data_IF_741480684394
#
_entry.id   IF_741480684394
#
_cell.length_a   1.000
_cell.length_b   1.000
_cell.length_c   1.000
_cell.angle_alpha   90.00
_cell.angle_beta   90.00
_cell.angle_gamma   90.00
#
_symmetry.space_group_name_H-M   'P 1'
#
loop_
_entity.id
_entity.type
_entity.pdbx_description
1 polymer ?
#
# COMPACT_ATOMS: atom_id res chain seq x y z
N UNK A 1 13.70 14.93 5.83
CA UNK A 1 12.03 15.29 4.87
C UNK A 1 12.15 16.26 4.34
N UNK A 2 11.68 16.17 3.27
CA UNK A 2 11.39 17.65 2.74
C UNK A 2 10.75 18.54 3.10
N UNK A 3 10.75 20.52 3.16
CA UNK A 3 10.15 20.79 3.95
C UNK A 3 9.00 21.42 2.64
N UNK A 4 8.00 21.59 3.09
CA UNK A 4 6.50 21.80 1.99
C UNK A 4 6.30 22.83 1.31
N UNK A 5 6.71 23.68 2.69
CA UNK A 5 7.29 25.29 2.37
C UNK A 5 8.64 25.68 1.45
N UNK A 6 9.20 24.88 0.99
CA UNK A 6 9.98 25.05 0.38
C UNK A 6 10.13 24.41 -1.12
N UNK A 7 9.84 25.01 -2.36
CA UNK A 7 8.98 24.34 -3.55
C UNK A 7 10.41 23.57 -4.15
N UNK A 8 11.74 24.01 -4.50
CA UNK A 8 12.67 23.15 -4.33
C UNK A 8 13.00 22.08 -3.72
N UNK A 9 13.03 21.99 -2.68
CA UNK A 9 12.72 20.73 -2.02
C UNK A 9 11.97 19.85 -2.60
N UNK A 10 10.80 20.24 -2.62
CA UNK A 10 9.56 19.39 -3.26
C UNK A 10 9.70 18.67 -4.18
N UNK A 11 10.45 19.44 -5.28
CA UNK A 11 10.73 19.06 -6.88
C UNK A 11 12.20 18.18 -6.37
N UNK A 12 12.81 18.53 -5.74
CA UNK A 12 14.71 17.44 -5.64
C UNK A 12 13.95 16.20 -4.86
N UNK A 13 12.76 15.91 -3.96
CA UNK A 13 12.00 15.18 -3.21
C UNK A 13 11.11 14.36 -4.32
N UNK A 14 10.28 15.16 -4.78
CA UNK A 14 9.66 14.45 -5.96
C UNK A 14 10.72 13.64 -7.57
N UNK A 15 11.77 14.08 -7.57
CA UNK A 15 13.01 13.69 -8.90
C UNK A 15 13.57 12.54 -8.06
N UNK A 16 13.58 12.53 -7.10
CA UNK A 16 14.27 11.45 -6.07
C UNK A 16 13.60 10.03 -5.38
N UNK A 17 11.98 10.18 -6.01
CA UNK A 17 11.39 9.22 -5.40
C UNK A 17 11.10 8.18 -7.03
N UNK A 18 11.77 8.87 -8.30
CA UNK A 18 11.97 8.09 -9.19
C UNK A 18 13.21 7.40 -9.64
N UNK A 19 14.27 7.53 -8.33
CA UNK A 19 15.50 7.30 -9.06
C UNK A 19 15.99 5.56 -8.81
N UNK A 20 15.60 5.08 -10.13
CA UNK A 20 15.64 3.16 -9.87
C UNK A 20 17.16 3.28 -9.30
N UNK A 21 18.06 3.69 -8.99
CA UNK A 21 19.23 3.48 -8.51
C UNK A 21 19.28 3.73 -7.44
N UNK A 22 18.88 4.79 -6.51
CA UNK A 22 18.75 4.98 -5.07
C UNK A 22 17.63 3.93 -4.29
N UNK A 23 16.36 4.06 -5.13
CA UNK A 23 15.07 3.51 -4.55
C UNK A 23 14.57 2.25 -5.36
N UNK A 24 15.52 1.95 -6.01
CA UNK A 24 15.03 0.48 -7.09
C UNK A 24 15.68 -0.50 -6.48
N UNK A 25 15.40 -1.70 -6.90
CA UNK A 25 16.05 -3.05 -6.35
C UNK A 25 16.09 -3.99 -7.42
N UNK A 26 16.59 -4.45 -8.80
CA UNK A 26 16.13 -5.38 -9.03
C UNK A 26 16.04 -6.98 -8.72
N UNK A 27 14.80 -7.19 -8.93
CA UNK A 27 14.60 -9.18 -8.68
C UNK A 27 13.36 -9.58 -9.69
N UNK A 28 13.51 -10.98 -9.81
CA UNK A 28 12.77 -11.82 -10.44
C UNK A 28 11.33 -10.87 -10.46
N UNK A 29 10.47 -10.92 -11.31
CA UNK A 29 9.38 -10.56 -11.32
C UNK A 29 8.33 -11.46 -10.40
N UNK A 30 8.36 -13.00 -10.09
CA UNK A 30 7.66 -13.30 -8.75
C UNK A 30 8.64 -13.27 -7.92
N UNK A 31 9.44 -12.96 -7.72
CA UNK A 31 9.99 -12.54 -5.31
C UNK A 31 9.62 -11.52 -5.77
N UNK A 32 9.89 -10.41 -7.01
CA UNK A 32 9.61 -8.99 -6.85
C UNK A 32 7.97 -8.68 -6.36
N UNK A 33 6.86 -9.45 -6.49
CA UNK A 33 5.37 -9.53 -5.96
C UNK A 33 5.61 -10.06 -4.19
N UNK A 34 6.55 -11.49 -4.15
CA UNK A 34 6.82 -11.81 -2.70
C UNK A 34 7.32 -10.35 -1.57
N UNK A 35 7.87 -9.63 -2.49
CA UNK A 35 8.51 -8.80 -1.14
C UNK A 35 7.49 -7.23 -1.70
N UNK A 36 6.66 -7.39 -2.49
CA UNK A 36 5.82 -5.62 -2.23
C UNK A 36 4.71 -6.30 -1.63
N UNK A 37 4.09 -7.19 -1.65
CA UNK A 37 2.87 -8.02 -0.46
C UNK A 37 3.71 -8.84 0.96
N UNK A 38 5.06 -7.55 1.29
CA UNK A 38 5.66 -7.72 2.22
C UNK A 38 5.90 -9.41 3.10
N UNK A 39 6.11 -10.48 2.45
CA UNK A 39 6.19 -12.02 2.59
C UNK A 39 7.64 -12.09 2.78
N UNK A 40 8.35 -10.89 2.66
CA UNK A 40 10.00 -11.40 3.13
C UNK A 40 10.39 -9.62 3.07
N UNK A 41 11.33 -9.37 3.87
CA UNK A 41 11.96 -7.98 3.73
C UNK A 41 13.36 -8.23 3.44
N UNK A 42 14.21 -7.01 3.41
CA UNK A 42 15.56 -6.93 3.52
C UNK A 42 16.20 -5.60 4.79
N UNK A 43 17.05 -6.94 5.39
CA UNK A 43 17.12 -6.05 6.79
C UNK A 43 18.50 -5.27 6.42
N UNK A 44 18.16 -3.38 6.91
CA UNK A 44 18.85 -2.11 6.41
C UNK A 44 20.61 -2.02 6.86
N UNK A 45 20.57 -2.84 8.03
CA UNK A 45 22.43 -2.76 7.85
C UNK A 45 22.95 -3.91 7.53
N UNK A 46 22.36 -5.66 7.78
CA UNK A 46 23.09 -6.68 7.96
C UNK A 46 22.62 -7.10 6.57
N UNK A 47 21.63 -6.54 5.75
CA UNK A 47 21.11 -7.03 4.23
C UNK A 47 20.55 -8.44 4.28
N UNK A 48 20.66 -9.02 5.29
CA UNK A 48 19.59 -10.31 5.74
C UNK A 48 18.41 -10.43 5.54
N UNK A 49 18.23 -11.52 4.41
CA UNK A 49 16.73 -11.60 4.40
C UNK A 49 16.02 -12.05 5.55
N UNK A 50 14.72 -11.65 5.88
CA UNK A 50 13.98 -12.42 6.75
C UNK A 50 12.67 -12.72 5.73
N UNK A 51 12.28 -13.98 5.65
CA UNK A 51 10.88 -14.73 5.40
C UNK A 51 9.75 -14.51 6.79
N UNK A 52 9.01 -14.12 6.42
CA UNK A 52 7.70 -14.23 7.50
C UNK A 52 6.68 -15.39 7.29
N UNK A 53 7.04 -15.57 5.74
CA UNK A 53 5.57 -16.54 5.71
C UNK A 53 6.34 -17.51 5.42
N UNK A 54 5.21 -18.89 5.41
CA UNK A 54 6.11 -20.46 4.70
C UNK A 54 5.95 -20.58 3.15
N UNK A 55 6.71 -19.93 2.31
CA UNK A 55 6.40 -20.22 1.21
C UNK A 55 7.77 -21.04 0.18
N UNK A 56 7.56 -21.81 -0.12
CA UNK A 56 8.65 -22.66 -0.79
C UNK A 56 9.55 -21.48 -2.03
N UNK A 57 8.97 -20.72 -2.63
CA UNK A 57 9.57 -20.20 -3.40
C UNK A 57 10.55 -18.87 -2.96
N UNK A 58 10.58 -18.79 -1.86
CA UNK A 58 11.25 -17.69 -0.72
C UNK A 58 11.92 -18.50 0.43
N UNK A 59 11.66 -19.46 1.08
CA UNK A 59 12.23 -19.93 2.20
C UNK A 59 13.61 -19.85 2.11
N UNK A 60 14.22 -20.51 0.80
CA UNK A 60 15.45 -20.50 0.11
C UNK A 60 16.49 -19.26 0.63
N UNK A 61 15.74 -18.34 0.84
CA UNK A 61 16.32 -17.08 0.51
C UNK A 61 16.31 -16.68 2.35
N UNK A 62 15.73 -17.38 3.43
CA UNK A 62 15.32 -16.74 4.92
C UNK A 62 17.18 -16.60 5.33
N UNK A 63 17.49 -15.90 5.36
CA UNK A 63 18.74 -16.10 7.07
C UNK A 63 20.02 -15.77 5.79
N UNK A 64 19.64 -15.72 4.50
CA UNK A 64 20.86 -15.28 3.08
C UNK A 64 21.02 -13.79 3.16
N UNK A 65 22.01 -13.40 2.85
CA UNK A 65 22.55 -11.84 2.51
C UNK A 65 22.54 -11.82 1.13
N UNK A 66 21.55 -10.89 1.08
CA UNK A 66 20.82 -9.96 -0.18
C UNK A 66 22.16 -9.57 -0.93
N UNK A 67 22.44 -9.71 -2.00
CA UNK A 67 23.82 -8.99 -3.03
C UNK A 67 22.78 -7.75 -3.69
N UNK A 68 22.57 -6.92 -3.13
CA UNK A 68 22.15 -5.08 -3.49
C UNK A 68 23.44 -5.00 -3.73
N UNK A 69 22.87 -3.33 -4.63
CA UNK A 69 24.13 -2.14 -5.54
C UNK A 69 23.97 -1.34 -3.97
N UNK A 70 25.21 -1.28 -4.32
CA UNK A 70 25.71 -0.36 -2.81
C UNK A 70 25.17 1.06 -2.56
N UNK A 71 24.47 1.52 -4.06
CA UNK A 71 23.84 2.77 -4.09
C UNK A 71 22.59 2.51 -3.35
N UNK A 72 21.37 1.87 -3.14
CA UNK A 72 20.15 1.43 -2.44
C UNK A 72 20.46 2.50 -1.00
N UNK A 73 19.58 3.45 -1.01
CA UNK A 73 19.19 3.95 0.39
C UNK A 73 19.43 3.06 1.75
N UNK A 74 19.88 3.44 2.79
CA UNK A 74 19.41 2.44 3.83
C UNK A 74 18.25 2.97 4.33
N UNK A 75 17.81 4.08 4.30
CA UNK A 75 16.56 4.90 4.40
C UNK A 75 15.04 3.57 3.91
N UNK A 76 15.25 4.00 2.42
CA UNK A 76 14.37 3.31 1.79
C UNK A 76 14.01 1.91 2.30
N UNK A 77 15.08 0.68 2.27
CA UNK A 77 15.45 -0.58 2.76
C UNK A 77 14.70 -0.75 4.43
N UNK A 78 14.98 0.54 5.22
CA UNK A 78 14.49 0.83 6.50
C UNK A 78 12.84 0.41 6.56
N UNK A 79 12.54 1.82 6.04
CA UNK A 79 10.64 1.82 5.38
C UNK A 79 10.45 1.04 5.39
N UNK A 80 10.87 -0.14 4.33
CA UNK A 80 10.42 -1.63 3.42
C UNK A 80 10.61 -2.18 4.88
N UNK A 81 11.01 -2.38 5.92
CA UNK A 81 11.50 -3.13 6.58
C UNK A 81 10.63 -3.22 7.76
N UNK A 82 10.13 -1.87 8.24
CA UNK A 82 9.53 -1.10 9.46
C UNK A 82 8.19 -1.64 8.80
N UNK A 83 7.85 -1.61 7.62
CA UNK A 83 6.01 -1.55 7.21
C UNK A 83 6.21 -3.10 7.24
N UNK A 84 7.14 -4.06 6.90
CA UNK A 84 6.93 -5.24 7.07
C UNK A 84 6.84 -6.16 8.24
N UNK A 85 7.60 -5.67 8.88
CA UNK A 85 7.73 -6.18 10.61
C UNK A 85 6.26 -5.80 10.86
N UNK A 86 5.98 -4.40 10.85
CA UNK A 86 4.53 -4.33 11.49
C UNK A 86 3.03 -4.83 10.47
N UNK A 87 2.97 -5.14 9.79
CA UNK A 87 2.10 -6.09 8.85
C UNK A 87 2.88 -7.65 9.29
N UNK A 88 3.83 -8.11 9.81
CA UNK A 88 3.71 -9.92 9.88
C UNK A 88 4.51 -10.14 11.28
N UNK A 89 4.15 -8.73 12.42
CA UNK A 89 4.47 -9.26 13.87
C UNK A 89 2.90 -9.82 14.07
N UNK A 90 2.97 -10.67 14.92
CA UNK A 90 1.64 -12.01 15.48
C UNK A 90 1.14 -11.47 16.59
N UNK A 91 0.20 -10.70 16.35
CA UNK A 91 -0.96 -10.16 17.94
C UNK A 91 0.33 -8.82 17.93
N UNK A 92 0.27 -7.86 17.32
CA UNK A 92 -0.47 -6.20 18.16
C UNK A 92 -1.37 -6.37 18.32
N UNK A 93 -1.88 -6.46 20.18
CA UNK A 93 -2.67 -5.62 20.94
C UNK A 93 -1.87 -4.34 20.71
N UNK A 94 -2.48 -3.85 19.02
CA UNK A 94 -2.48 -2.30 19.29
C UNK A 94 -3.99 -2.02 20.00
N UNK A 95 -4.20 -1.36 21.05
CA UNK A 95 -4.94 -0.72 20.86
C UNK A 95 -4.89 0.52 19.59
N UNK A 96 -6.42 -0.34 18.49
CA UNK A 96 -6.29 0.48 17.65
C UNK A 96 -6.14 2.14 17.77
N UNK A 97 -5.02 2.28 16.81
CA UNK A 97 -4.57 3.87 16.76
C UNK A 97 -5.82 4.38 15.98
N UNK A 98 -6.35 4.79 16.98
CA UNK A 98 -8.06 5.33 16.39
C UNK A 98 -8.20 6.50 15.33
N UNK A 99 -6.39 7.13 15.42
CA UNK A 99 -6.52 7.56 14.14
C UNK A 99 -4.62 7.37 14.10
N UNK A 100 -4.25 7.81 12.96
CA UNK A 100 -2.51 8.51 12.54
C UNK A 100 -2.89 9.87 13.13
N UNK A 101 -2.54 10.40 13.88
CA UNK A 101 -2.81 11.85 14.71
C UNK A 101 -1.95 12.64 13.87
N UNK A 102 -1.03 12.33 12.81
CA UNK A 102 -0.48 13.56 12.62
C UNK A 102 -0.58 13.03 10.74
N UNK A 103 -1.64 12.88 10.38
CA UNK A 103 -1.58 12.99 8.62
C UNK A 103 -2.34 13.96 8.90
N UNK A 104 -1.27 15.51 8.35
CA UNK A 104 -2.09 16.64 7.87
C UNK A 104 -2.95 17.20 7.30
N UNK A 105 -4.24 17.26 7.88
CA UNK A 105 -5.74 17.37 6.99
C UNK A 105 -5.48 17.91 5.48
N UNK A 106 -5.34 17.35 4.71
CA UNK A 106 -5.52 17.77 3.45
C UNK A 106 -6.79 18.20 3.37
N UNK A 107 -6.65 19.75 2.91
CA UNK A 107 -7.71 20.43 2.73
C UNK A 107 -8.72 19.77 1.87
N UNK A 108 -9.67 19.51 2.07
CA UNK A 108 -10.91 18.62 1.43
C UNK A 108 -10.87 19.68 0.01
N UNK A 109 -10.46 18.71 -1.03
CA UNK A 109 -10.54 19.51 -2.59
C UNK A 109 -11.76 19.86 -2.45
N UNK A 110 -11.77 21.20 -2.50
CA UNK A 110 -13.21 22.11 -3.10
C UNK A 110 -13.85 21.45 -4.20
N UNK A 111 -15.00 20.68 -4.44
CA UNK A 111 -15.24 19.72 -5.69
C UNK A 111 -15.35 20.94 -6.55
N UNK A 112 -14.93 21.15 -7.07
CA UNK A 112 -14.74 21.83 -8.14
C UNK A 112 -16.26 21.26 -9.31
N UNK A 113 -16.81 21.84 -9.11
CA UNK A 113 -18.02 21.27 -11.12
C UNK A 113 -16.80 21.39 -11.85
N UNK A 114 -16.83 20.26 -12.41
CA UNK A 114 -16.11 20.36 -13.65
C UNK A 114 -16.73 20.28 -14.74
N UNK A 115 -17.14 21.54 -15.45
CA UNK A 115 -18.05 21.97 -15.86
C UNK A 115 -17.96 20.98 -17.52
N UNK A 116 -17.07 20.49 -17.52
CA UNK A 116 -17.00 19.84 -19.09
C UNK A 116 -16.49 18.16 -18.68
N UNK A 117 -17.48 17.41 -18.98
CA UNK A 117 -18.23 15.93 -19.11
C UNK A 117 -16.89 15.26 -19.74
N UNK A 118 -16.27 14.10 -19.60
CA UNK A 118 -15.44 13.12 -20.57
C UNK A 118 -15.85 13.15 -21.56
N UNK A 119 -15.18 13.52 -23.01
CA UNK A 119 -16.05 13.75 -24.22
C UNK A 119 -16.33 12.91 -24.93
N UNK A 120 -14.93 11.19 -24.44
CA UNK A 120 -15.37 9.54 -24.43
C UNK A 120 -16.91 9.45 -23.95
N UNK A 121 -17.43 10.27 -23.30
CA UNK A 121 -18.67 9.68 -22.90
C UNK A 121 -20.37 10.14 -23.52
N UNK A 122 -19.83 10.97 -24.96
CA UNK A 122 -20.76 11.44 -25.45
C UNK A 122 -22.13 10.11 -26.35
N UNK A 123 -21.98 9.35 -25.48
CA UNK A 123 -22.68 8.04 -26.85
C UNK A 123 -23.73 7.37 -25.50
N UNK A 124 -23.66 7.40 -24.48
CA UNK A 124 -24.74 6.49 -23.83
C UNK A 124 -25.80 7.20 -22.65
N UNK A 125 -27.21 7.93 -23.60
CA UNK A 125 -27.74 8.50 -22.26
C UNK A 125 -28.64 7.42 -21.51
N UNK A 126 -28.58 6.25 -21.03
CA UNK A 126 -29.12 5.75 -20.38
C UNK A 126 -29.38 6.24 -18.80
N UNK A 127 -30.55 7.22 -18.81
CA UNK A 127 -31.05 8.06 -17.73
C UNK A 127 -31.16 6.56 -16.51
N UNK A 128 -30.47 6.33 -15.78
CA UNK A 128 -30.82 6.17 -14.51
C UNK A 128 -31.85 5.77 -13.29
N UNK A 129 -33.32 6.10 -13.51
CA UNK A 129 -34.04 6.22 -12.69
C UNK A 129 -34.17 5.13 -11.09
N UNK A 130 -33.56 6.56 -10.37
CA UNK A 130 -33.87 5.97 -8.98
C UNK A 130 -35.00 5.54 -8.39
N UNK A 131 -35.54 3.62 -8.75
CA UNK A 131 -36.81 3.23 -8.04
C UNK A 131 -35.86 3.04 -6.71
N UNK A 132 -36.37 3.84 -5.09
CA UNK A 132 -36.38 3.58 -4.20
C UNK A 132 -36.86 1.86 -3.89
N UNK A 133 -36.13 0.96 -3.77
CA UNK A 133 -36.95 -0.07 -3.04
C UNK A 133 -37.11 -0.10 -1.28
N UNK A 134 -38.38 -0.01 -0.78
CA UNK A 134 -38.76 0.25 0.54
C UNK A 134 -38.39 -1.50 0.74
N UNK A 135 -37.93 -1.37 1.88
CA UNK A 135 -37.66 -2.65 2.86
C UNK A 135 -38.81 -3.22 3.22
N UNK A 136 -38.99 -4.13 2.53
CA UNK A 136 -39.68 -5.48 3.19
C UNK A 136 -39.22 -6.41 4.75
N UNK A 137 -39.29 -6.74 5.60
CA UNK A 137 -39.01 -7.31 6.55
C UNK A 137 -38.90 -8.85 6.52
N UNK A 138 -38.19 -9.83 6.77
CA UNK A 138 -38.10 -11.30 6.77
C UNK A 138 -37.97 -11.67 8.44
N UNK A 139 -39.70 -12.28 8.11
CA UNK A 139 -40.03 -12.77 9.64
C UNK A 139 -39.97 -14.52 9.08
N UNK A 140 -38.66 -14.72 10.30
CA UNK A 140 -39.07 -16.19 10.38
C UNK A 140 -39.95 -17.35 10.62
N UNK A 141 -39.59 -18.62 9.71
CA UNK A 141 -40.54 -19.60 10.16
C UNK A 141 -39.64 -20.69 10.25
N UNK A 142 -39.95 -21.45 11.57
CA UNK A 142 -39.32 -22.63 12.02
C UNK A 142 -39.24 -24.05 10.71
N UNK A 143 -38.68 -24.57 10.81
CA UNK A 143 -38.48 -26.17 10.47
C UNK A 143 -39.07 -27.00 11.84
N UNK A 144 -39.71 -27.83 11.48
CA UNK A 144 -40.53 -28.81 11.91
C UNK A 144 -40.75 -30.46 10.79
N UNK A 145 -39.84 -31.04 10.60
CA UNK A 145 -39.76 -31.96 11.85
C UNK A 145 -40.91 -33.55 11.31
N UNK A 146 -39.89 -34.66 10.61
CA UNK A 146 -40.41 -36.02 11.02
C UNK A 146 -39.96 -36.46 9.79
#
# INVERSE_FOLDING_TARGET
MADPNVPDQLQLAWNSTWNGEMNGSMMLSYIYKCFDARLFAIHPETHLIRVFVDYDIINEFHGKRANLLRLVLRAVLQLRWDLAILENSPGMIFPFLSRFTNIPELLRPKARKLTYGDPSKEGSSTQGRNTQASGTQASGTQASGT
#
